data_IF_998587871978
#
_entry.id   IF_998587871978
#
_cell.length_a   1.000
_cell.length_b   1.000
_cell.length_c   1.000
_cell.angle_alpha   90.00
_cell.angle_beta   90.00
_cell.angle_gamma   90.00
#
_symmetry.space_group_name_H-M   'P 1'
#
loop_
_entity.id
_entity.type
_entity.pdbx_description
1 polymer ?
#
# COMPACT_ATOMS: atom_id res chain seq x y z
N UNK A 1 6.64 14.39 -10.24
CA UNK A 1 7.02 13.67 -9.50
C UNK A 1 7.04 12.12 -10.24
N UNK A 2 8.47 11.64 -10.11
CA UNK A 2 8.55 10.23 -10.60
C UNK A 2 7.59 9.35 -10.27
N UNK A 3 6.51 8.86 -11.79
CA UNK A 3 5.59 7.32 -11.35
C UNK A 3 6.46 6.40 -10.54
N UNK A 4 7.40 6.08 -10.47
CA UNK A 4 7.87 4.87 -10.35
C UNK A 4 8.45 5.41 -8.62
N UNK A 5 8.95 6.78 -7.92
CA UNK A 5 8.74 7.00 -6.63
C UNK A 5 7.36 6.63 -5.91
N UNK A 6 6.53 7.24 -6.64
CA UNK A 6 4.73 7.07 -5.92
C UNK A 6 4.24 5.76 -5.62
N UNK A 7 4.83 4.99 -6.91
CA UNK A 7 4.53 3.61 -6.77
C UNK A 7 5.37 3.22 -6.00
N UNK A 8 6.90 3.04 -5.44
CA UNK A 8 7.48 2.64 -4.69
C UNK A 8 6.98 2.86 -2.87
N UNK A 9 6.78 4.21 -3.02
CA UNK A 9 6.25 5.02 -1.51
C UNK A 9 5.02 4.35 -1.43
N UNK A 10 4.02 4.59 -2.17
CA UNK A 10 2.19 3.32 -2.45
C UNK A 10 3.20 1.68 -1.36
N UNK A 11 3.70 1.59 -2.27
CA UNK A 11 4.59 -0.01 -1.54
C UNK A 11 4.75 -0.30 -0.57
N UNK A 12 5.65 0.68 0.23
CA UNK A 12 6.20 0.91 1.22
C UNK A 12 4.92 1.09 2.26
N UNK A 13 4.20 2.31 2.25
CA UNK A 13 2.95 2.32 2.81
C UNK A 13 2.23 1.03 2.81
N UNK A 14 1.80 0.64 2.06
CA UNK A 14 0.92 -1.28 1.52
C UNK A 14 1.89 -2.48 2.65
N UNK A 15 3.29 -1.98 2.68
CA UNK A 15 3.56 -3.00 3.28
C UNK A 15 3.17 -2.24 5.19
N UNK A 16 3.51 -1.54 5.26
CA UNK A 16 3.29 -0.95 7.08
C UNK A 16 2.03 -1.34 7.22
N UNK A 17 0.51 -0.94 6.34
CA UNK A 17 -0.31 -1.71 6.58
C UNK A 17 -0.97 -2.54 7.15
N UNK A 18 -0.55 -3.60 6.55
CA UNK A 18 -0.23 -4.88 6.12
C UNK A 18 0.45 -5.52 7.43
N UNK A 19 1.36 -4.72 7.93
CA UNK A 19 1.97 -4.71 9.27
C UNK A 19 1.19 -4.64 10.50
N UNK A 20 0.72 -3.49 10.48
CA UNK A 20 -0.70 -2.51 11.34
C UNK A 20 -1.11 -3.93 11.32
N UNK A 21 -1.95 -4.40 10.63
CA UNK A 21 -2.64 -6.02 10.35
C UNK A 21 -2.79 -7.17 11.47
N UNK A 22 -1.21 -6.93 11.60
CA UNK A 22 -0.45 -8.21 12.16
C UNK A 22 0.19 -8.00 13.72
N UNK A 23 0.02 -6.83 14.17
CA UNK A 23 1.28 -6.61 15.06
C UNK A 23 -0.13 -5.25 15.99
N UNK A 24 -0.29 -4.69 15.30
CA UNK A 24 -1.28 -3.79 16.07
C UNK A 24 -2.76 -3.90 15.20
N UNK A 25 -3.60 -4.88 15.44
CA UNK A 25 -4.99 -4.87 15.64
C UNK A 25 -5.88 -3.78 16.06
N UNK A 26 -5.54 -3.88 17.32
CA UNK A 26 -6.37 -2.62 18.12
C UNK A 26 -6.27 -1.35 17.38
N UNK A 27 -5.43 -1.15 16.74
CA UNK A 27 -5.27 0.57 15.93
C UNK A 27 -6.58 0.03 14.76
N UNK A 28 -7.31 -0.77 14.15
CA UNK A 28 -7.98 -1.14 13.30
C UNK A 28 -9.15 -1.79 13.44
N UNK A 29 -9.45 -1.82 15.21
CA UNK A 29 -10.22 -1.97 15.97
C UNK A 29 -10.91 -0.53 16.44
N UNK A 30 -10.47 -0.30 16.92
CA UNK A 30 -10.46 1.43 16.66
C UNK A 30 -10.83 2.89 15.77
N UNK A 31 -9.66 2.13 14.61
CA UNK A 31 -10.33 2.53 13.53
C UNK A 31 -12.01 2.32 13.02
N UNK A 32 -12.38 1.12 13.64
CA UNK A 32 -13.53 0.32 12.91
C UNK A 32 -14.90 0.45 13.77
N UNK A 33 -14.61 1.81 15.20
CA UNK A 33 -15.23 2.19 15.85
C UNK A 33 -15.91 3.75 15.60
N UNK A 34 -15.25 4.06 13.97
CA UNK A 34 -15.66 5.45 13.18
C UNK A 34 -16.72 4.90 12.01
N UNK A 35 -17.23 3.67 11.62
CA UNK A 35 -17.72 3.65 11.28
C UNK A 35 -19.30 4.08 11.10
N UNK A 36 -19.60 3.88 12.67
CA UNK A 36 -20.98 5.02 12.75
C UNK A 36 -20.82 6.75 11.79
N UNK A 37 -19.54 7.46 12.53
CA UNK A 37 -18.90 8.14 11.70
C UNK A 37 -19.42 8.47 10.47
N UNK A 38 -18.67 7.85 9.54
CA UNK A 38 -18.88 7.37 8.44
C UNK A 38 -20.31 7.23 7.62
N UNK A 39 -20.79 6.99 8.15
CA UNK A 39 -22.30 6.10 8.15
C UNK A 39 -23.24 7.59 7.89
N UNK A 40 -22.24 8.51 8.77
CA UNK A 40 -23.96 10.03 8.97
C UNK A 40 -22.93 10.65 7.55
N UNK A 41 -21.47 10.32 7.26
CA UNK A 41 -21.05 11.49 6.38
C UNK A 41 -21.31 10.76 4.89
N UNK A 42 -21.62 9.28 4.38
CA UNK A 42 -21.30 9.17 3.91
C UNK A 42 -22.59 9.16 2.28
N UNK A 43 -23.36 9.68 2.90
CA UNK A 43 -24.63 10.89 1.95
C UNK A 43 -24.21 12.04 0.91
N UNK A 44 -23.20 12.07 1.97
CA UNK A 44 -22.38 13.92 1.76
C UNK A 44 -21.40 13.15 0.71
N UNK A 45 -20.55 12.56 0.96
CA UNK A 45 -19.06 12.04 0.28
C UNK A 45 -19.37 12.03 -1.11
N UNK A 46 -20.49 11.77 -1.95
CA UNK A 46 -21.25 10.74 -3.33
C UNK A 46 -22.15 11.93 -3.95
N UNK A 47 -22.41 12.67 -4.25
CA UNK A 47 -22.96 14.11 -4.68
C UNK A 47 -22.68 14.80 -6.63
N UNK A 48 -23.50 14.77 -6.92
CA UNK A 48 -23.32 14.98 -8.34
C UNK A 48 -22.10 16.35 -8.60
N UNK A 49 -21.08 16.38 -9.12
CA UNK A 49 -20.36 17.09 -9.05
C UNK A 49 -19.21 17.03 -8.33
N UNK A 50 -19.09 16.35 -6.92
CA UNK A 50 -18.45 16.08 -6.25
C UNK A 50 -18.18 14.64 -5.93
N UNK A 51 -17.02 13.86 -5.76
CA UNK A 51 -17.26 12.22 -5.29
C UNK A 51 -15.52 12.36 -4.29
N UNK A 52 -15.72 11.90 -3.07
CA UNK A 52 -14.90 12.11 -2.56
C UNK A 52 -14.43 10.65 -1.95
N UNK A 53 -12.88 10.42 -2.28
CA UNK A 53 -13.11 8.60 -2.90
C UNK A 53 -11.46 8.92 -1.79
N UNK A 54 -10.59 9.80 -1.35
CA UNK A 54 -9.13 9.54 -0.53
C UNK A 54 -9.64 10.67 0.13
N UNK A 55 -7.99 10.99 0.94
CA UNK A 55 -8.00 12.08 2.18
C UNK A 55 -7.70 13.14 1.17
N UNK A 56 -7.04 13.34 0.26
CA UNK A 56 -6.81 14.56 -0.33
C UNK A 56 -8.48 14.87 -1.23
N UNK A 57 -8.90 14.56 -1.87
CA UNK A 57 -10.25 14.26 -2.35
C UNK A 57 -11.34 14.95 -0.78
N UNK A 58 -11.32 14.49 0.49
CA UNK A 58 -11.98 14.62 1.69
C UNK A 58 -11.49 16.12 2.00
N UNK A 59 -10.58 16.51 2.28
CA UNK A 59 -9.91 18.26 2.63
C UNK A 59 -10.12 19.08 1.40
N UNK A 60 -10.09 18.48 0.34
CA UNK A 60 -10.50 19.45 -1.42
C UNK A 60 -12.05 20.36 -0.96
N UNK A 61 -12.72 18.89 -0.69
CA UNK A 61 -14.37 19.03 -0.29
C UNK A 61 -14.56 20.10 0.17
N UNK A 62 -13.74 20.26 1.63
CA UNK A 62 -13.99 20.58 3.28
C UNK A 62 -13.88 22.14 2.17
N UNK A 63 -12.76 22.07 1.77
CA UNK A 63 -11.83 23.60 1.65
C UNK A 63 -12.62 24.75 0.38
N UNK A 64 -13.30 23.50 -0.62
CA UNK A 64 -13.83 24.18 -1.71
C UNK A 64 -15.39 24.36 -1.88
N UNK A 65 -15.97 23.44 -0.68
CA UNK A 65 -17.55 23.62 -0.73
C UNK A 65 -17.78 24.39 0.21
N UNK A 66 -17.16 24.87 0.89
CA UNK A 66 -17.39 25.94 2.50
C UNK A 66 -17.76 27.20 1.14
N UNK A 67 -19.29 28.11 1.59
CA UNK A 67 -19.90 29.08 1.38
C UNK A 67 -20.96 28.97 -0.21
N UNK A 68 -20.85 27.66 -0.52
CA UNK A 68 -21.21 27.26 -1.60
C UNK A 68 -23.09 27.18 -1.47
N UNK A 69 -24.22 27.97 -2.32
CA UNK A 69 -25.52 27.47 -2.11
C UNK A 69 -25.84 26.36 -2.66
N UNK A 70 -26.43 25.51 -1.77
CA UNK A 70 -27.31 24.28 -1.80
C UNK A 70 -25.78 23.34 -1.01
N UNK A 71 -24.73 23.67 -0.67
CA UNK A 71 -23.69 22.71 0.24
C UNK A 71 -23.98 23.60 1.93
N UNK A 72 -25.33 22.77 2.60
CA UNK A 72 -25.57 23.49 3.73
C UNK A 72 -24.46 23.23 4.75
N UNK A 73 -24.32 24.38 5.97
CA UNK A 73 -23.24 24.25 6.83
C UNK A 73 -23.58 22.91 7.57
N UNK A 74 -24.61 21.99 7.97
CA UNK A 74 -24.91 20.60 8.27
C UNK A 74 -24.02 19.37 7.50
N UNK A 75 -24.17 19.88 6.33
CA UNK A 75 -23.50 19.22 5.24
C UNK A 75 -21.49 18.62 5.86
N UNK A 76 -21.33 20.16 5.78
CA UNK A 76 -19.98 20.52 5.68
C UNK A 76 -19.82 19.97 7.34
N UNK A 77 -20.26 19.59 8.47
CA UNK A 77 -20.13 19.47 9.61
C UNK A 77 -20.11 18.07 9.74
N UNK A 78 -20.66 17.44 8.69
CA UNK A 78 -20.16 16.06 8.84
C UNK A 78 -19.04 15.27 8.39
N UNK A 79 -18.47 16.03 7.45
CA UNK A 79 -17.69 15.83 6.59
C UNK A 79 -16.22 16.43 7.51
N UNK A 80 -16.08 17.57 8.23
CA UNK A 80 -15.60 17.94 9.28
C UNK A 80 -15.78 17.19 10.47
N UNK A 81 -16.38 16.36 10.86
CA UNK A 81 -16.60 15.52 12.15
C UNK A 81 -15.91 14.30 11.52
N UNK A 82 -16.03 13.37 10.54
CA UNK A 82 -15.47 12.57 10.21
C UNK A 82 -13.65 12.84 10.00
N UNK A 83 -12.84 13.93 9.25
CA UNK A 83 -12.40 13.94 9.45
C UNK A 83 -11.48 14.62 10.50
N UNK A 84 -11.98 14.87 11.08
CA UNK A 84 -11.24 14.81 12.87
C UNK A 84 -10.86 14.17 13.15
N UNK A 85 -12.36 13.21 13.04
CA UNK A 85 -12.11 11.68 13.90
C UNK A 85 -10.99 10.75 13.23
N UNK A 86 -10.60 10.65 12.03
CA UNK A 86 -9.83 10.11 11.40
C UNK A 86 -8.43 10.94 11.74
N UNK A 87 -8.33 12.08 11.32
CA UNK A 87 -6.75 12.50 12.08
C UNK A 87 -6.79 12.28 13.71
N UNK A 88 -7.84 12.73 14.33
CA UNK A 88 -7.47 11.81 15.47
C UNK A 88 -6.84 10.63 16.18
N UNK A 89 -7.64 9.65 14.81
CA UNK A 89 -7.01 8.54 14.82
C UNK A 89 -5.66 7.92 14.43
N UNK A 90 -5.44 8.63 13.33
CA UNK A 90 -3.86 8.76 12.85
C UNK A 90 -3.16 9.62 13.92
N UNK A 91 -3.34 10.04 14.22
CA UNK A 91 -2.28 11.00 16.08
C UNK A 91 -2.25 9.93 16.52
N UNK A 92 -3.32 9.06 17.27
CA UNK A 92 -3.34 8.63 18.58
C UNK A 92 -2.31 7.07 17.78
N UNK A 93 -1.94 6.48 17.06
CA UNK A 93 -1.47 5.62 15.87
C UNK A 93 -0.14 5.95 15.13
N UNK A 94 0.42 7.48 15.42
CA UNK A 94 1.47 7.75 14.62
C UNK A 94 0.68 6.95 13.03
N UNK A 95 0.02 7.34 12.53
CA UNK A 95 -0.04 7.26 11.49
C UNK A 95 -1.07 8.91 11.09
N UNK A 96 -0.49 9.85 11.00
CA UNK A 96 -1.25 11.15 10.43
C UNK A 96 -0.66 11.36 8.85
N UNK A 97 -1.07 10.35 8.20
CA UNK A 97 -0.72 11.05 7.02
C UNK A 97 -1.69 10.28 5.56
N UNK A 98 -1.44 10.51 4.66
CA UNK A 98 -2.79 10.77 3.77
C UNK A 98 -2.82 9.19 3.26
N UNK A 99 -1.72 9.00 3.06
CA UNK A 99 -2.12 7.59 2.66
C UNK A 99 -2.84 6.36 3.95
N UNK A 100 -2.26 6.73 4.55
CA UNK A 100 -2.93 5.68 6.19
C UNK A 100 -4.49 5.87 6.37
N UNK A 101 -4.95 7.63 6.22
CA UNK A 101 -6.15 8.32 6.10
C UNK A 101 -6.96 7.82 4.51
N UNK A 102 -6.58 7.85 3.93
CA UNK A 102 -7.38 7.67 2.17
C UNK A 102 -7.48 6.09 2.54
N UNK A 103 -6.59 5.03 2.94
CA UNK A 103 -6.67 3.71 2.89
C UNK A 103 -7.82 3.54 3.74
N UNK A 104 -8.07 4.10 4.80
CA UNK A 104 -9.36 4.31 6.00
C UNK A 104 -10.39 3.90 5.27
N UNK A 105 -10.83 5.85 4.52
CA UNK A 105 -11.69 6.30 3.91
C UNK A 105 -12.45 4.93 2.74
N UNK A 106 -11.08 4.43 2.04
CA UNK A 106 -11.59 3.35 1.06
C UNK A 106 -11.97 2.09 1.53
N UNK A 107 -12.24 1.89 3.13
CA UNK A 107 -12.67 0.52 3.52
C UNK A 107 -13.41 0.51 4.30
N UNK A 108 -13.86 1.64 5.10
CA UNK A 108 -15.40 2.24 5.29
C UNK A 108 -16.41 1.91 4.64
N UNK A 109 -16.63 1.95 3.03
CA UNK A 109 -17.55 1.63 2.38
C UNK A 109 -17.76 0.06 2.57
N UNK A 110 -16.84 -0.97 2.58
CA UNK A 110 -16.85 -2.15 3.02
C UNK A 110 -17.46 -2.76 4.32
N UNK A 111 -16.74 -1.96 5.10
CA UNK A 111 -16.90 -2.33 6.76
C UNK A 111 -18.46 -2.19 7.16
N UNK A 112 -19.09 -0.48 6.28
CA UNK A 112 -20.53 -0.65 6.46
C UNK A 112 -21.55 -1.41 5.54
N UNK A 113 -21.27 -2.40 4.64
CA UNK A 113 -21.62 -2.81 3.65
C UNK A 113 -21.62 -4.38 4.53
N UNK A 114 -20.79 -4.76 5.31
CA UNK A 114 -20.05 -6.21 6.07
C UNK A 114 -19.45 -5.87 7.79
N UNK A 115 -20.49 -5.76 8.15
CA UNK A 115 -20.00 -5.08 9.80
C UNK A 115 -18.95 -6.12 10.26
N UNK A 116 -19.16 -7.50 10.22
CA UNK A 116 -18.66 -8.46 10.61
C UNK A 116 -16.96 -8.48 10.44
N UNK A 117 -16.47 -7.90 9.84
CA UNK A 117 -15.36 -7.67 8.39
C UNK A 117 -14.92 -6.53 9.44
N UNK A 118 -15.30 -5.29 9.77
CA UNK A 118 -14.91 -4.18 10.24
C UNK A 118 -13.87 -4.35 10.80
N UNK A 119 -12.45 -3.44 10.54
CA UNK A 119 -10.92 -3.10 11.52
C UNK A 119 -10.74 -4.34 10.62
N UNK A 120 -11.14 -5.83 9.25
CA UNK A 120 -10.11 -5.94 8.29
C UNK A 120 -10.10 -5.56 7.28
N UNK A 121 -8.51 -5.49 6.87
CA UNK A 121 -8.28 -4.66 5.37
C UNK A 121 -9.22 -5.52 4.06
N UNK A 122 -9.60 -4.67 3.69
CA UNK A 122 -10.86 -5.49 2.27
C UNK A 122 -10.23 -4.66 1.34
N UNK A 123 -9.58 -3.75 1.43
CA UNK A 123 -9.04 -2.80 -0.05
C UNK A 123 -7.82 -2.24 0.36
N UNK A 124 -6.62 -2.62 -0.77
CA UNK A 124 -5.64 -1.92 -1.02
C UNK A 124 -5.27 -0.95 -2.07
N UNK A 125 -6.00 0.27 -2.26
CA UNK A 125 -6.24 0.84 -3.48
C UNK A 125 -4.89 1.67 -3.39
N UNK A 126 -4.07 1.83 -4.22
CA UNK A 126 -2.81 2.36 -4.75
C UNK A 126 -3.08 3.77 -5.53
N UNK A 127 -2.28 4.85 -5.57
CA UNK A 127 -2.29 5.73 -6.33
C UNK A 127 -2.39 5.42 -7.91
N UNK A 128 -3.04 5.62 -8.68
CA UNK A 128 -2.90 5.27 -10.13
C UNK A 128 -1.41 5.73 -11.01
N UNK A 129 -0.83 5.06 -11.45
CA UNK A 129 -0.04 4.84 -12.19
C UNK A 129 0.32 4.58 -13.26
N UNK A 130 0.93 5.12 -14.26
CA UNK A 130 1.36 4.96 -15.60
C UNK A 130 2.75 3.68 -15.64
N UNK A 131 2.71 2.55 -15.16
CA UNK A 131 3.51 1.03 -15.80
C UNK A 131 4.07 1.63 -16.92
N UNK A 132 5.49 2.00 -17.10
CA UNK A 132 6.10 1.85 -18.03
C UNK A 132 5.49 0.51 -19.07
N UNK A 133 5.97 0.61 -20.24
CA UNK A 133 4.65 0.06 -21.29
C UNK A 133 6.11 -1.30 -21.88
N UNK A 134 5.42 -2.96 -20.83
CA UNK A 134 6.71 -3.93 -21.75
C UNK A 134 7.33 -3.64 -23.02
N UNK A 135 8.63 -3.87 -23.00
CA UNK A 135 9.87 -3.74 -24.04
C UNK A 135 8.61 -4.40 -24.82
N UNK A 136 8.95 -4.28 -26.66
CA UNK A 136 8.22 -5.15 -27.64
C UNK A 136 8.84 -6.54 -27.37
N UNK A 137 8.09 -7.40 -27.83
CA UNK A 137 9.15 -9.00 -28.31
C UNK A 137 9.26 -8.61 -29.63
N UNK A 138 10.86 -8.81 -29.90
CA UNK A 138 11.56 -8.65 -31.31
C UNK A 138 12.06 -9.87 -31.52
N UNK A 139 11.18 -10.63 -32.17
CA UNK A 139 11.47 -12.18 -32.75
C UNK A 139 12.83 -11.82 -33.63
N UNK A 140 13.89 -12.79 -33.74
CA UNK A 140 14.54 -12.82 -34.34
C UNK A 140 13.94 -13.09 -36.48
N UNK A 141 14.44 -12.56 -37.08
CA UNK A 141 14.58 -12.49 -38.26
C UNK A 141 14.38 -14.19 -38.90
N UNK A 142 13.64 -14.57 -39.41
CA UNK A 142 13.44 -16.12 -40.04
C UNK A 142 12.51 -16.13 -40.50
N UNK A 143 12.91 -16.87 -42.40
CA UNK A 143 11.67 -17.50 -42.97
C UNK A 143 11.31 -18.69 -42.97
N UNK A 144 10.18 -18.90 -42.47
CA UNK A 144 9.58 -20.25 -41.81
C UNK A 144 9.99 -21.47 -42.96
N UNK A 145 10.43 -22.71 -42.04
CA UNK A 145 10.77 -23.54 -43.58
C UNK A 145 9.71 -24.42 -43.62
N UNK A 146 9.27 -24.76 -45.02
CA UNK A 146 8.48 -25.38 -46.08
C UNK A 146 8.26 -27.30 -44.97
N UNK A 147 7.39 -27.08 -44.69
CA UNK A 147 6.98 -28.08 -44.07
C UNK A 147 7.05 -29.19 -44.71
N UNK A 148 7.87 -30.73 -44.58
CA UNK A 148 8.24 -31.46 -45.54
C UNK A 148 9.85 -31.34 -46.16
N UNK A 149 10.97 -30.30 -45.84
CA UNK A 149 11.84 -30.29 -46.63
C UNK A 149 12.78 -30.88 -45.67
N UNK A 150 14.06 -31.79 -46.55
CA UNK A 150 14.85 -32.57 -46.41
C UNK A 150 15.93 -32.39 -45.19
N UNK A 151 15.91 -30.89 -45.09
CA UNK A 151 17.13 -30.21 -43.63
C UNK A 151 16.06 -29.47 -43.39
N UNK A 152 15.43 -29.60 -42.11
CA UNK A 152 14.65 -29.17 -41.41
C UNK A 152 15.44 -27.93 -40.30
N UNK A 153 15.42 -26.61 -40.74
CA UNK A 153 16.17 -25.95 -39.83
C UNK A 153 15.52 -25.17 -38.35
N UNK A 154 14.20 -26.28 -38.53
CA UNK A 154 13.50 -25.75 -36.90
C UNK A 154 14.03 -26.12 -36.28
N UNK A 155 15.02 -26.63 -35.63
CA UNK A 155 15.59 -26.67 -34.25
C UNK A 155 16.45 -25.85 -34.22
N UNK A 156 16.93 -24.64 -35.03
CA UNK A 156 18.06 -23.61 -35.26
C UNK A 156 17.35 -22.29 -35.16
N UNK A 157 15.99 -22.69 -35.60
CA UNK A 157 14.98 -21.36 -35.53
C UNK A 157 14.12 -21.34 -34.27
N UNK A 158 13.68 -22.53 -33.54
CA UNK A 158 13.38 -22.56 -31.69
C UNK A 158 14.62 -22.17 -31.12
N UNK A 159 15.78 -22.62 -31.64
CA UNK A 159 16.87 -22.00 -30.47
C UNK A 159 16.80 -20.40 -30.36
N UNK A 160 17.42 -20.18 -31.70
CA UNK A 160 16.94 -18.43 -32.07
C UNK A 160 16.05 -17.63 -31.09
N UNK A 161 14.51 -18.06 -31.27
CA UNK A 161 13.21 -17.69 -30.73
C UNK A 161 13.50 -17.83 -29.36
N UNK A 162 13.83 -18.98 -28.61
CA UNK A 162 13.77 -18.81 -27.24
C UNK A 162 15.13 -18.38 -26.78
N UNK A 163 15.98 -17.93 -27.42
CA UNK A 163 17.26 -17.35 -26.55
C UNK A 163 16.61 -15.50 -27.05
N UNK A 164 16.01 -15.36 -27.72
CA UNK A 164 14.95 -13.94 -28.30
C UNK A 164 14.33 -13.80 -27.34
N UNK A 165 12.83 -14.69 -26.60
CA UNK A 165 12.03 -14.81 -25.70
C UNK A 165 12.72 -14.89 -24.15
N UNK A 166 14.00 -15.02 -24.14
CA UNK A 166 14.92 -15.09 -22.61
C UNK A 166 15.42 -13.59 -22.64
N UNK A 167 15.87 -13.13 -23.64
CA UNK A 167 16.32 -12.04 -23.43
C UNK A 167 15.29 -10.96 -23.24
N UNK A 168 14.24 -10.91 -23.90
CA UNK A 168 12.96 -10.12 -24.29
C UNK A 168 12.72 -10.23 -22.09
N UNK A 169 12.75 -11.35 -22.14
CA UNK A 169 12.27 -11.99 -20.63
C UNK A 169 12.98 -11.16 -19.40
N UNK A 170 14.31 -10.71 -19.78
CA UNK A 170 15.20 -10.25 -18.82
C UNK A 170 15.02 -8.92 -18.90
N UNK A 171 15.12 -8.50 -19.88
CA UNK A 171 14.32 -6.95 -20.13
C UNK A 171 13.09 -6.40 -19.41
N UNK A 172 12.48 -7.57 -19.39
CA UNK A 172 10.72 -7.03 -18.63
C UNK A 172 11.40 -7.09 -16.98
N UNK A 173 12.10 -8.16 -16.69
CA UNK A 173 11.91 -8.28 -14.90
C UNK A 173 13.33 -7.21 -14.70
N UNK A 174 14.34 -6.85 -15.65
CA UNK A 174 14.68 -5.65 -15.32
C UNK A 174 14.02 -4.18 -15.00
N UNK A 175 12.87 -3.94 -15.67
CA UNK A 175 11.98 -2.85 -15.62
C UNK A 175 11.48 -3.11 -14.34
N UNK A 176 11.06 -4.37 -14.34
CA UNK A 176 10.10 -5.15 -12.78
C UNK A 176 10.99 -4.80 -11.60
N UNK A 177 12.72 -5.07 -11.91
CA UNK A 177 13.55 -4.89 -10.17
C UNK A 177 13.68 -3.73 -10.19
N UNK A 178 13.73 -2.52 -11.12
CA UNK A 178 14.06 -1.32 -10.94
C UNK A 178 12.56 -0.47 -9.76
N UNK A 179 11.44 -1.57 -10.55
CA UNK A 179 10.33 -0.76 -9.31
C UNK A 179 9.86 -1.85 -8.43
N UNK A 180 10.50 -2.92 -8.46
CA UNK A 180 10.38 -3.82 -7.32
C UNK A 180 10.69 -3.71 -5.94
N UNK A 181 10.53 -2.87 -4.87
CA UNK A 181 11.11 -3.08 -3.72
C UNK A 181 11.26 -4.50 -3.17
N UNK A 182 13.01 -4.87 -2.90
CA UNK A 182 12.43 -6.06 -2.28
C UNK A 182 12.00 -6.34 -1.42
N UNK A 183 11.06 -7.79 -1.59
CA UNK A 183 9.58 -7.87 -1.02
C UNK A 183 9.48 -8.64 0.51
N UNK A 184 10.63 -9.10 0.94
CA UNK A 184 11.37 -9.50 2.17
C UNK A 184 11.83 -8.82 3.11
N UNK A 185 12.88 -7.67 2.92
CA UNK A 185 13.32 -6.90 3.78
C UNK A 185 12.56 -5.87 3.92
N UNK A 186 11.49 -5.77 3.28
CA UNK A 186 10.64 -4.05 3.45
C UNK A 186 9.40 -4.95 4.41
N UNK A 187 9.12 -5.94 4.19
CA UNK A 187 8.06 -6.39 4.86
C UNK A 187 8.33 -6.44 6.58
N UNK A 188 9.74 -6.98 6.30
CA UNK A 188 10.57 -6.85 8.13
C UNK A 188 10.45 -5.80 9.02
N UNK A 189 10.74 -5.00 7.75
CA UNK A 189 11.31 -3.57 8.10
C UNK A 189 10.33 -3.11 8.76
N UNK A 190 8.82 -3.04 7.67
CA UNK A 190 7.79 -2.40 8.07
C UNK A 190 6.84 -2.93 9.63
N UNK A 191 7.39 -4.23 9.65
CA UNK A 191 7.09 -5.11 11.35
C UNK A 191 7.60 -4.46 12.17
N UNK A 192 8.76 -4.07 11.87
CA UNK A 192 9.84 -3.45 13.27
C UNK A 192 9.21 -1.85 12.73
N UNK A 193 8.79 -1.26 12.05
CA UNK A 193 8.12 -0.04 12.05
C UNK A 193 7.12 -0.11 12.78
N UNK A 194 6.29 -0.47 12.68
CA UNK A 194 4.68 -0.61 13.43
C UNK A 194 5.21 -1.02 15.33
N UNK A 195 6.21 -2.17 15.57
CA UNK A 195 6.20 -2.12 17.05
C UNK A 195 7.12 -1.08 17.46
N UNK A 196 7.64 -0.33 16.98
CA UNK A 196 8.27 0.66 16.93
C UNK A 196 7.38 1.87 16.96
N UNK A 197 7.00 2.55 15.95
CA UNK A 197 6.10 3.73 16.04
C UNK A 197 4.97 3.61 16.22
N UNK A 198 4.13 2.91 15.99
CA UNK A 198 2.78 2.74 16.38
C UNK A 198 2.57 2.02 17.32
N UNK A 199 2.68 0.64 18.18
CA UNK A 199 2.86 0.10 19.51
C UNK A 199 3.72 0.88 20.47
N UNK A 200 4.77 1.81 20.25
CA UNK A 200 5.20 2.01 20.91
C UNK A 200 6.70 1.34 22.01
N UNK A 201 6.87 0.17 20.93
CA UNK A 201 8.10 -0.64 21.50
C UNK A 201 9.47 -0.30 21.36
N UNK A 202 10.38 -0.14 22.89
CA UNK A 202 12.05 -0.01 22.22
C UNK A 202 12.38 -1.06 21.76
N UNK A 203 13.43 -0.29 20.77
CA UNK A 203 14.25 -1.38 19.87
C UNK A 203 14.89 -2.37 20.57
N UNK A 204 15.33 -2.27 22.00
CA UNK A 204 15.83 -3.45 22.73
C UNK A 204 14.90 -4.26 23.15
N UNK A 205 13.49 -3.88 23.25
CA UNK A 205 12.36 -5.33 23.47
C UNK A 205 12.02 -5.60 22.86
N UNK A 206 11.49 -5.01 21.14
CA UNK A 206 10.40 -5.58 20.20
C UNK A 206 10.28 -7.28 20.14
N UNK A 207 11.92 -7.64 19.75
CA UNK A 207 11.55 -9.47 19.52
C UNK A 207 10.79 -10.23 20.99
N UNK A 208 11.27 -9.64 22.17
CA UNK A 208 10.75 -10.28 23.18
C UNK A 208 9.72 -10.18 23.71
N UNK A 209 9.10 -8.75 23.26
CA UNK A 209 7.54 -8.41 23.60
C UNK A 209 6.67 -8.98 22.18
N UNK A 210 6.83 -9.62 20.78
CA UNK A 210 6.72 -9.94 20.28
C UNK A 210 6.42 -11.52 20.55
N UNK A 211 7.77 -12.25 21.53
CA UNK A 211 7.27 -13.45 21.92
C UNK A 211 6.68 -13.59 22.79
N UNK A 212 6.01 -12.43 23.98
CA UNK A 212 5.28 -12.29 25.03
C UNK A 212 3.93 -12.48 23.88
N UNK A 213 3.57 -11.09 23.39
CA UNK A 213 2.14 -11.63 22.27
C UNK A 213 1.75 -12.31 21.31
N UNK A 214 2.85 -13.67 21.48
CA UNK A 214 2.24 -14.51 20.39
C UNK A 214 2.46 -14.02 19.01
N UNK A 215 3.19 -13.37 19.02
CA UNK A 215 3.26 -12.74 17.27
C UNK A 215 3.92 -13.40 16.48
N UNK A 216 3.15 -14.49 15.61
CA UNK A 216 3.87 -15.49 15.06
C UNK A 216 3.01 -15.64 13.46
N UNK A 217 4.29 -15.93 13.10
CA UNK A 217 3.64 -16.48 11.17
C UNK A 217 2.74 -17.38 11.34
N UNK A 218 2.36 -18.00 9.99
CA UNK A 218 1.60 -19.11 9.68
C UNK A 218 2.38 -20.31 10.31
N UNK A 219 3.79 -20.94 10.09
CA UNK A 219 4.78 -21.64 10.73
C UNK A 219 4.62 -21.94 11.91
N UNK A 220 4.32 -20.57 12.71
CA UNK A 220 4.24 -20.54 14.16
C UNK A 220 5.87 -20.01 14.75
N UNK A 221 6.36 -19.06 13.49
CA UNK A 221 7.53 -18.10 13.68
C UNK A 221 7.42 -17.07 14.04
N UNK A 222 8.22 -16.65 15.55
CA UNK A 222 7.69 -14.84 15.86
C UNK A 222 8.26 -14.28 14.19
N UNK A 223 7.13 -13.26 14.03
CA UNK A 223 6.94 -12.40 13.06
C UNK A 223 8.11 -11.02 13.32
N UNK A 224 8.54 -10.42 13.86
CA UNK A 224 9.51 -10.02 14.23
C UNK A 224 11.09 -10.29 14.47
N UNK A 225 11.93 -10.37 13.47
CA UNK A 225 12.90 -10.94 13.56
C UNK A 225 14.05 -10.31 14.03
N UNK A 226 14.78 -11.16 14.90
CA UNK A 226 16.05 -10.87 16.14
C UNK A 226 17.05 -10.12 15.36
N UNK A 227 18.00 -8.66 15.19
CA UNK A 227 18.46 -8.05 15.02
C UNK A 227 19.18 -7.14 15.93
N UNK A 228 20.45 -6.40 15.91
CA UNK A 228 20.98 -5.61 16.62
C UNK A 228 19.91 -4.32 16.32
N UNK A 229 20.18 -3.35 17.88
CA UNK A 229 18.87 -2.39 17.85
C UNK A 229 19.20 -1.62 16.64
N UNK A 230 20.37 -0.85 16.56
CA UNK A 230 21.39 -0.48 15.24
C UNK A 230 21.08 -0.74 13.78
N UNK A 231 20.97 -1.92 13.81
CA UNK A 231 20.47 -2.27 12.83
C UNK A 231 19.21 -1.98 12.33
N UNK A 232 18.07 -2.36 13.65
CA UNK A 232 16.76 -2.21 13.13
C UNK A 232 16.10 -0.61 13.35
N UNK A 233 17.18 0.29 13.99
CA UNK A 233 17.17 1.88 13.70
C UNK A 233 17.36 2.15 12.97
N UNK A 234 18.30 2.27 11.57
CA UNK A 234 18.57 1.93 10.91
C UNK A 234 17.80 1.44 9.53
N UNK A 235 16.91 0.35 9.24
CA UNK A 235 15.92 -0.18 8.60
C UNK A 235 14.63 0.47 8.93
N UNK A 236 14.38 1.37 10.21
CA UNK A 236 13.47 2.50 10.80
C UNK A 236 13.42 3.38 9.46
N UNK A 237 14.53 4.09 9.69
CA UNK A 237 15.29 5.33 9.22
C UNK A 237 14.94 5.38 7.73
N UNK A 238 15.81 4.22 6.92
CA UNK A 238 15.15 4.10 5.50
C UNK A 238 13.91 4.27 5.17
N UNK A 239 13.05 3.42 6.13
CA UNK A 239 11.36 3.44 5.88
C UNK A 239 10.92 4.83 5.62
N UNK A 240 10.93 5.43 7.10
CA UNK A 240 10.82 6.50 7.36
C UNK A 240 11.07 7.40 5.99
N UNK A 241 11.76 7.55 5.38
CA UNK A 241 12.17 8.14 3.90
C UNK A 241 11.68 7.15 2.90
N UNK A 242 11.43 6.56 2.62
CA UNK A 242 10.46 5.93 1.87
C UNK A 242 9.25 5.97 1.83
N UNK A 243 8.94 6.43 2.80
CA UNK A 243 7.33 6.31 3.50
C UNK A 243 6.77 8.06 2.94
N UNK A 244 7.95 8.85 2.88
CA UNK A 244 8.04 10.05 2.36
C UNK A 244 7.92 10.71 3.97
N UNK A 245 8.32 10.37 5.55
CA UNK A 245 7.77 11.34 6.80
C UNK A 245 8.84 12.18 7.47
N UNK A 246 10.25 11.93 6.25
CA UNK A 246 10.97 13.10 6.11
C UNK A 246 11.26 13.87 5.06
N UNK A 247 11.50 15.11 4.78
CA UNK A 247 11.93 16.12 3.87
C UNK A 247 13.20 15.56 2.92
N UNK A 248 13.29 15.90 2.18
CA UNK A 248 14.43 14.97 1.15
C UNK A 248 15.71 16.14 1.54
#
# INVERSE_FOLDING_TARGET
>A
MDHSEAWRRWNAWKYVLRAVEQIAPEALEDLARLVPLYREAAPHMDRPGWYIYDWESLEEAIETLEGIPGYEEDFLAKLRDLREALLAWGRKWNLPHPEPLSWALQNFPFWTKAPAFAGKPMWYAGPVVAFPPLPPFRPPGFSPPVYGAEKSSWPEIEKGLRQAFESWLRECRALYEEWALPHRELQKHARWWVAHRVKGWSLRAMTKRARLEGLVDREGRVLLEEAAPSAIAKAIANLDRALGLVPD
#
